data_IF_945788027646
#
_entry.id   IF_945788027646
#
_cell.length_a   1.000
_cell.length_b   1.000
_cell.length_c   1.000
_cell.angle_alpha   90.00
_cell.angle_beta   90.00
_cell.angle_gamma   90.00
#
_symmetry.space_group_name_H-M   'P 1'
#
loop_
_entity.id
_entity.type
_entity.pdbx_description
1 polymer ?
#
# COMPACT_ATOMS: atom_id res chain seq x y z
N UNK A 1 -19.64 -9.14 -10.07
CA UNK A 1 -18.60 -8.64 -9.06
C UNK A 1 -18.53 -7.01 -8.72
N UNK A 2 -18.02 -6.59 -7.84
CA UNK A 2 -18.42 -5.12 -7.97
C UNK A 2 -17.27 -4.77 -8.54
N UNK A 3 -17.51 -3.80 -9.99
CA UNK A 3 -16.40 -2.81 -10.42
C UNK A 3 -15.54 -2.56 -9.54
N UNK A 4 -14.23 -3.25 -9.32
CA UNK A 4 -13.03 -2.59 -8.67
C UNK A 4 -12.31 -1.65 -9.89
N UNK A 5 -12.51 -0.44 -9.15
CA UNK A 5 -11.60 0.46 -9.35
C UNK A 5 -10.18 0.34 -9.40
N UNK A 6 -9.62 1.25 -10.27
CA UNK A 6 -8.06 1.27 -9.59
C UNK A 6 -7.47 1.86 -8.78
N UNK A 7 -8.86 2.92 -8.36
CA UNK A 7 -8.90 3.52 -6.89
C UNK A 7 -8.66 2.94 -5.73
N UNK A 8 -9.65 1.86 -5.74
CA UNK A 8 -10.16 0.54 -4.59
C UNK A 8 -8.62 -0.06 -4.61
N UNK A 9 -8.13 -0.52 -5.80
CA UNK A 9 -7.03 -1.08 -5.67
C UNK A 9 -5.67 -0.85 -5.34
N UNK A 10 -5.91 0.45 -5.54
CA UNK A 10 -4.41 1.49 -4.96
C UNK A 10 -4.54 2.06 -3.30
N UNK A 11 -5.71 2.01 -2.74
CA UNK A 11 -5.95 2.17 -1.81
C UNK A 11 -5.76 0.63 -0.89
N UNK A 12 -6.32 -0.59 -1.82
CA UNK A 12 -5.73 -1.30 -0.65
C UNK A 12 -4.59 -2.10 -0.60
N UNK A 13 -3.77 -1.81 -1.82
CA UNK A 13 -2.07 -1.99 -1.78
C UNK A 13 -1.40 -1.05 -1.27
N UNK A 14 -1.83 0.08 -0.78
CA UNK A 14 -1.52 1.50 0.10
C UNK A 14 -1.39 0.66 1.25
N UNK A 15 -2.26 0.22 1.94
CA UNK A 15 -3.28 -0.29 3.05
C UNK A 15 -2.53 -1.25 3.55
N UNK A 16 -2.30 -2.23 2.68
CA UNK A 16 -1.31 -3.94 2.51
C UNK A 16 0.03 -3.37 2.95
N UNK A 17 1.06 -2.71 2.12
CA UNK A 17 2.19 -2.08 2.32
C UNK A 17 2.23 -1.15 3.86
N UNK A 18 1.17 -0.20 4.26
CA UNK A 18 1.54 -0.18 5.42
C UNK A 18 1.60 -0.38 6.46
N UNK A 19 0.57 -1.45 6.90
CA UNK A 19 0.41 -2.88 7.28
C UNK A 19 1.58 -3.49 7.88
N UNK A 20 1.82 -4.13 6.33
CA UNK A 20 3.54 -4.40 6.48
C UNK A 20 4.79 -3.75 7.04
N UNK A 21 4.44 -2.78 7.02
CA UNK A 21 5.96 -1.80 7.45
C UNK A 21 5.62 -1.16 8.48
N UNK A 22 3.97 -1.46 8.99
CA UNK A 22 3.65 -1.28 10.65
C UNK A 22 4.53 -2.53 11.38
N UNK A 23 3.95 -3.34 11.35
CA UNK A 23 4.22 -4.99 11.72
C UNK A 23 5.46 -5.60 11.44
N UNK A 24 6.45 -5.15 10.89
CA UNK A 24 8.01 -5.47 10.69
C UNK A 24 7.35 -6.87 10.15
N UNK A 25 6.69 -7.13 9.18
CA UNK A 25 5.87 -8.59 9.09
C UNK A 25 5.57 -8.60 7.91
N UNK A 26 5.78 -9.63 6.74
CA UNK A 26 4.65 -10.08 5.58
C UNK A 26 3.70 -10.91 6.16
N UNK A 27 2.59 -10.66 5.22
CA UNK A 27 1.23 -11.96 5.28
C UNK A 27 1.13 -12.96 5.02
N UNK A 28 2.72 -13.76 4.46
CA UNK A 28 2.89 -14.78 4.71
C UNK A 28 4.01 -15.18 6.05
N UNK A 29 4.30 -14.24 6.74
CA UNK A 29 4.86 -14.41 8.39
C UNK A 29 5.84 -14.36 7.89
N UNK A 30 6.71 -14.04 7.33
CA UNK A 30 8.16 -13.70 7.25
C UNK A 30 7.97 -12.15 7.73
N UNK A 31 9.55 -12.23 8.65
CA UNK A 31 9.83 -10.89 9.11
C UNK A 31 10.60 -10.21 8.59
N UNK A 32 10.52 -9.12 8.61
CA UNK A 32 11.31 -7.95 7.46
C UNK A 32 11.97 -7.33 8.67
N UNK A 33 13.11 -7.03 7.96
CA UNK A 33 14.08 -5.68 8.78
C UNK A 33 13.83 -4.39 8.49
N UNK A 34 14.27 -3.42 9.30
CA UNK A 34 13.84 -2.30 9.60
C UNK A 34 13.82 -1.32 8.04
N UNK A 35 14.98 -1.65 7.15
CA UNK A 35 15.52 -1.06 5.88
C UNK A 35 14.65 -1.38 5.05
N UNK A 36 13.61 -2.89 4.61
CA UNK A 36 12.78 -3.17 3.90
C UNK A 36 11.29 -2.96 4.59
N UNK A 37 11.42 -2.80 5.57
CA UNK A 37 9.94 -1.84 6.27
C UNK A 37 9.58 -0.75 6.00
N UNK A 38 10.52 0.12 6.00
CA UNK A 38 10.99 1.12 5.48
C UNK A 38 10.47 1.36 3.96
N UNK A 39 11.07 0.65 3.68
CA UNK A 39 10.22 0.44 2.00
C UNK A 39 9.37 0.29 1.61
N UNK A 40 8.68 -0.45 2.41
CA UNK A 40 7.44 -0.73 2.18
C UNK A 40 6.37 0.28 2.48
N UNK A 41 6.68 1.18 3.57
CA UNK A 41 6.08 2.86 4.23
C UNK A 41 6.34 3.23 2.87
N UNK A 42 7.33 3.71 1.84
CA UNK A 42 8.10 4.80 1.22
C UNK A 42 7.24 4.30 0.28
N UNK A 43 6.94 2.71 -0.52
CA UNK A 43 6.10 2.51 -1.53
C UNK A 43 4.61 3.29 -1.16
N UNK A 44 4.13 3.09 -0.15
CA UNK A 44 2.94 3.13 0.14
C UNK A 44 2.58 4.41 0.06
N UNK A 45 3.66 5.68 0.25
CA UNK A 45 3.52 6.86 -0.21
C UNK A 45 3.39 7.04 -1.24
N UNK A 46 4.48 6.61 -1.90
CA UNK A 46 4.35 6.84 -3.95
C UNK A 46 3.13 6.34 -4.18
N UNK A 47 2.20 5.39 -3.61
CA UNK A 47 1.21 5.05 -4.03
C UNK A 47 -0.12 5.92 -4.13
N UNK A 48 0.13 6.64 -2.22
CA UNK A 48 -0.48 7.44 -1.99
C UNK A 48 -0.74 8.84 -3.11
N UNK A 49 0.27 9.85 -3.59
CA UNK A 49 0.17 10.46 -4.41
C UNK A 49 -0.20 9.84 -5.81
N UNK A 50 -0.04 8.22 -6.31
CA UNK A 50 -0.38 8.17 -7.66
C UNK A 50 -1.96 8.21 -7.40
N UNK A 51 -2.64 7.78 -6.06
CA UNK A 51 -3.73 7.80 -6.04
C UNK A 51 -4.54 9.27 -6.32
N UNK A 52 -3.56 10.08 -5.39
CA UNK A 52 -4.21 11.85 -5.60
C UNK A 52 -4.26 12.43 -6.82
N UNK A 53 -3.62 11.60 -7.67
CA UNK A 53 -3.67 12.01 -9.52
C UNK A 53 -4.76 11.40 -10.07
N UNK A 54 -5.33 10.47 -9.63
CA UNK A 54 -6.30 9.91 -10.22
C UNK A 54 -6.98 10.90 -10.58
N UNK A 55 -8.20 10.93 -11.43
CA UNK A 55 -9.37 11.36 -12.00
C UNK A 55 -10.22 10.71 -12.16
N UNK A 56 -11.00 11.13 -10.66
CA UNK A 56 -12.51 10.14 -10.74
C UNK A 56 -12.57 10.46 -9.14
N UNK A 57 -12.43 11.12 -8.48
CA UNK A 57 -12.86 11.37 -7.11
C UNK A 57 -13.99 12.22 -6.89
N UNK A 58 -15.25 11.91 -7.32
CA UNK A 58 -16.42 12.02 -7.58
C UNK A 58 -17.14 10.74 -6.93
#
# INVERSE_FOLDING_TARGET
MPDLTVADALRLAINALRDVAESHKMPSGIELDDATSELHGSAADVLDELLEQLPGRE
#
